data_IF_255084106387
#
_entry.id   IF_255084106387
#
_cell.length_a   1.000
_cell.length_b   1.000
_cell.length_c   1.000
_cell.angle_alpha   90.00
_cell.angle_beta   90.00
_cell.angle_gamma   90.00
#
_symmetry.space_group_name_H-M   'P 1'
#
loop_
_entity.id
_entity.type
_entity.pdbx_description
1 polymer ?
#
# COMPACT_ATOMS: atom_id res chain seq x y z
N UNK A 1 -60.32 -11.40 -48.66
CA UNK A 1 -59.47 -10.06 -47.98
C UNK A 1 -58.76 -11.16 -46.69
N UNK A 2 -57.18 -11.00 -47.32
CA UNK A 2 -56.40 -11.52 -46.74
C UNK A 2 -55.50 -10.87 -45.83
N UNK A 3 -55.43 -11.01 -44.12
CA UNK A 3 -55.02 -10.23 -43.13
C UNK A 3 -53.25 -11.00 -42.88
N UNK A 4 -52.36 -9.98 -43.15
CA UNK A 4 -51.13 -10.66 -42.67
C UNK A 4 -50.92 -9.80 -41.54
N UNK A 5 -50.89 -11.08 -40.56
CA UNK A 5 -50.20 -10.64 -39.41
C UNK A 5 -48.85 -10.96 -39.14
N UNK A 6 -47.89 -9.97 -38.89
CA UNK A 6 -46.49 -9.31 -38.93
C UNK A 6 -46.32 -9.31 -37.65
N UNK A 7 -45.90 -10.29 -37.30
CA UNK A 7 -45.32 -10.13 -35.46
C UNK A 7 -43.73 -10.11 -35.80
N UNK A 8 -43.52 -8.97 -35.10
CA UNK A 8 -42.05 -7.86 -34.74
C UNK A 8 -41.70 -8.78 -33.58
N UNK A 9 -40.27 -9.83 -33.32
CA UNK A 9 -40.07 -10.66 -32.56
C UNK A 9 -38.60 -9.32 -32.00
N UNK A 10 -39.25 -8.68 -30.82
CA UNK A 10 -38.33 -7.78 -30.34
C UNK A 10 -36.66 -8.40 -30.01
N UNK A 11 -35.92 -8.45 -30.03
CA UNK A 11 -34.60 -9.32 -30.04
C UNK A 11 -34.22 -8.20 -28.55
N UNK A 12 -34.55 -8.44 -26.99
CA UNK A 12 -33.88 -7.36 -25.94
C UNK A 12 -32.53 -8.24 -25.43
N UNK A 13 -31.44 -7.11 -26.07
CA UNK A 13 -30.26 -7.38 -25.64
C UNK A 13 -30.18 -7.26 -23.93
N UNK A 14 -30.17 -8.09 -22.72
CA UNK A 14 -29.78 -7.78 -21.93
C UNK A 14 -28.52 -7.55 -21.66
N UNK A 15 -28.01 -6.61 -21.80
CA UNK A 15 -26.77 -5.81 -21.08
C UNK A 15 -26.55 -6.58 -19.75
N UNK A 16 -25.75 -7.50 -19.40
CA UNK A 16 -25.16 -7.91 -18.10
C UNK A 16 -24.40 -7.14 -17.88
N UNK A 17 -24.19 -6.05 -17.17
CA UNK A 17 -23.07 -5.20 -16.20
C UNK A 17 -23.04 -6.23 -15.19
N UNK A 18 -21.26 -5.95 -15.44
CA UNK A 18 -20.25 -7.12 -14.22
C UNK A 18 -20.09 -5.73 -13.63
N UNK A 19 -20.44 -5.77 -12.11
CA UNK A 19 -19.99 -4.96 -11.40
C UNK A 19 -18.72 -5.59 -11.00
N UNK A 20 -17.72 -5.19 -11.58
CA UNK A 20 -16.14 -5.65 -10.50
C UNK A 20 -16.50 -4.83 -9.29
N UNK A 21 -16.67 -5.94 -8.27
CA UNK A 21 -16.44 -5.61 -6.99
C UNK A 21 -15.09 -5.41 -6.47
N UNK A 22 -14.66 -4.25 -6.19
CA UNK A 22 -13.48 -3.54 -5.51
C UNK A 22 -12.67 -5.13 -4.71
N UNK A 23 -11.95 -5.38 -5.29
CA UNK A 23 -11.46 -6.54 -4.28
C UNK A 23 -10.71 -5.66 -2.93
N UNK A 24 -11.03 -6.11 -1.46
CA UNK A 24 -10.36 -5.85 -0.61
C UNK A 24 -9.05 -6.39 -0.74
N UNK A 25 -7.88 -5.27 -0.20
CA UNK A 25 -6.42 -5.59 -0.41
C UNK A 25 -6.26 -6.17 1.25
N UNK A 26 -5.44 -7.52 1.10
CA UNK A 26 -5.29 -8.38 2.34
C UNK A 26 -3.73 -8.15 1.98
N UNK A 27 -3.20 -7.52 3.67
CA UNK A 27 -1.71 -7.44 3.83
C UNK A 27 -1.41 -8.49 4.61
N UNK A 28 -0.12 -9.15 4.78
CA UNK A 28 0.74 -9.70 5.28
C UNK A 28 2.02 -9.73 5.12
N UNK A 29 2.67 -9.56 6.82
CA UNK A 29 4.40 -9.28 7.21
C UNK A 29 4.76 -10.42 6.61
N UNK A 30 6.14 -10.82 5.64
CA UNK A 30 6.76 -11.64 5.06
C UNK A 30 7.73 -12.21 6.12
N UNK A 31 8.67 -11.20 6.73
CA UNK A 31 9.46 -11.04 7.53
C UNK A 31 9.01 -11.62 8.85
N UNK A 32 9.91 -12.16 9.21
CA UNK A 32 9.79 -13.07 10.16
C UNK A 32 9.96 -12.10 11.68
N UNK A 33 10.67 -11.55 11.90
CA UNK A 33 10.94 -10.53 12.41
C UNK A 33 9.90 -9.34 13.14
N UNK A 34 8.95 -9.29 11.99
CA UNK A 34 7.60 -8.70 11.96
C UNK A 34 6.49 -9.47 12.60
N UNK A 35 6.61 -10.73 11.82
CA UNK A 35 5.33 -11.64 11.97
C UNK A 35 5.68 -12.25 14.00
N UNK A 36 6.39 -12.29 14.51
CA UNK A 36 7.00 -13.04 15.41
C UNK A 36 6.51 -11.48 16.92
N UNK A 37 6.41 -10.28 16.19
CA UNK A 37 6.55 -9.44 17.04
C UNK A 37 5.15 -9.11 17.77
N UNK A 38 3.76 -9.30 17.87
CA UNK A 38 2.54 -10.02 18.41
C UNK A 38 2.31 -8.82 18.30
N UNK A 39 2.33 -7.98 17.13
CA UNK A 39 1.98 -6.47 17.26
C UNK A 39 2.86 -5.29 17.74
N UNK A 40 4.06 -5.66 17.86
CA UNK A 40 4.97 -4.86 18.30
C UNK A 40 6.26 -4.35 17.19
N UNK A 41 6.65 -3.51 16.89
CA UNK A 41 7.39 -3.26 15.95
C UNK A 41 8.86 -4.01 17.00
N UNK A 42 9.08 -4.77 15.95
CA UNK A 42 10.75 -4.98 16.15
C UNK A 42 11.72 -3.88 16.14
N UNK A 43 13.01 -4.74 17.07
CA UNK A 43 13.83 -3.56 16.86
C UNK A 43 14.76 -2.89 15.63
N UNK A 44 14.66 -3.78 14.57
CA UNK A 44 15.51 -3.67 13.22
C UNK A 44 14.72 -3.01 12.63
N UNK A 45 13.11 -2.50 13.08
CA UNK A 45 11.89 -1.47 12.06
C UNK A 45 12.63 0.13 12.95
N UNK A 46 12.58 -0.01 14.23
CA UNK A 46 12.84 1.35 14.75
C UNK A 46 13.33 2.06 13.99
N UNK A 47 13.29 3.57 13.99
CA UNK A 47 14.24 4.66 13.53
C UNK A 47 15.57 4.54 13.92
N UNK A 48 16.95 5.04 13.35
CA UNK A 48 18.41 4.81 13.34
C UNK A 48 18.43 6.37 14.18
N UNK A 49 17.67 7.51 13.85
CA UNK A 49 17.81 8.89 14.00
C UNK A 49 18.24 9.07 14.91
N UNK A 50 17.72 8.73 16.14
CA UNK A 50 17.55 8.48 17.76
C UNK A 50 18.68 7.97 18.26
N UNK A 51 19.32 7.00 17.87
CA UNK A 51 20.68 6.03 18.42
C UNK A 51 19.81 5.02 19.59
N UNK A 52 18.51 5.05 19.28
CA UNK A 52 18.05 3.99 20.53
C UNK A 52 17.77 2.15 19.84
N UNK A 53 19.36 2.22 19.01
CA UNK A 53 19.36 0.93 18.61
C UNK A 53 18.74 0.27 17.29
N UNK A 54 18.08 0.63 16.84
CA UNK A 54 17.10 0.85 15.77
C UNK A 54 18.14 0.82 14.02
N UNK A 55 17.22 -0.09 13.38
CA UNK A 55 18.19 -0.21 11.92
C UNK A 55 17.05 0.85 11.05
N UNK A 56 15.92 1.47 11.05
CA UNK A 56 14.54 2.26 9.96
C UNK A 56 14.34 1.44 9.33
N UNK A 57 14.08 0.18 9.14
CA UNK A 57 14.21 -0.91 8.36
C UNK A 57 12.50 -0.57 7.77
N UNK A 58 11.87 -1.20 6.81
CA UNK A 58 10.34 -1.17 6.97
C UNK A 58 10.39 -2.48 6.84
N UNK A 59 8.81 -3.27 7.16
CA UNK A 59 8.10 -3.98 6.87
C UNK A 59 8.41 -4.74 5.34
N UNK A 60 8.76 -6.28 5.44
CA UNK A 60 8.44 -7.02 4.18
C UNK A 60 6.91 -7.07 4.26
N UNK A 61 6.30 -6.99 3.44
CA UNK A 61 4.45 -6.86 2.92
C UNK A 61 4.30 -7.74 2.15
N UNK A 62 3.81 -8.46 1.74
CA UNK A 62 3.11 -9.37 0.54
C UNK A 62 1.58 -8.84 1.08
N UNK A 63 0.77 -8.27 -0.28
CA UNK A 63 -0.45 -7.39 -0.75
C UNK A 63 -1.04 -8.54 -1.53
N UNK A 64 -2.24 -8.71 -1.34
CA UNK A 64 -2.92 -9.95 -2.03
C UNK A 64 -4.62 -9.36 -2.31
N UNK A 65 -5.30 -9.53 -3.44
CA UNK A 65 -6.46 -9.23 -3.64
C UNK A 65 -6.24 -8.18 -4.92
N UNK A 66 -5.18 -8.25 -5.33
CA UNK A 66 -4.72 -7.06 -6.34
C UNK A 66 -5.70 -6.67 -7.37
N UNK A 67 -6.67 -5.73 -7.84
CA UNK A 67 -7.29 -5.41 -9.12
C UNK A 67 -6.68 -5.43 -10.06
N UNK A 68 -7.21 -5.82 -11.55
CA UNK A 68 -7.09 -5.75 -12.89
C UNK A 68 -6.66 -4.16 -12.71
N UNK A 69 -5.93 -4.06 -14.03
CA UNK A 69 -5.17 -2.60 -14.06
C UNK A 69 -4.80 -2.01 -13.12
N UNK A 70 -3.56 -2.85 -11.93
CA UNK A 70 -3.02 -1.94 -11.37
C UNK A 70 -1.96 -1.92 -11.54
N UNK A 71 -1.03 -0.96 -11.22
CA UNK A 71 0.48 -0.90 -12.15
C UNK A 71 1.00 -0.69 -10.90
N UNK A 72 0.60 -0.07 -9.93
CA UNK A 72 1.55 0.41 -8.64
C UNK A 72 0.85 0.31 -7.72
N UNK A 73 1.50 0.04 -6.29
CA UNK A 73 0.86 0.55 -5.18
C UNK A 73 1.37 1.45 -4.43
N UNK A 74 1.31 1.91 -3.43
CA UNK A 74 1.08 3.25 -2.83
C UNK A 74 1.01 2.89 -1.61
N UNK A 75 2.32 2.93 -0.76
CA UNK A 75 2.32 2.27 0.83
C UNK A 75 2.47 3.96 1.32
N UNK A 76 1.57 3.82 2.65
CA UNK A 76 1.39 5.30 3.03
C UNK A 76 1.92 4.68 4.75
N UNK A 77 3.21 5.50 5.11
CA UNK A 77 3.10 4.49 6.32
C UNK A 77 3.24 5.71 7.34
N UNK A 78 2.21 5.10 8.32
CA UNK A 78 1.66 6.49 9.47
C UNK A 78 1.38 5.56 10.51
N UNK A 79 2.01 6.97 11.68
CA UNK A 79 1.77 6.80 13.11
C UNK A 79 0.58 7.46 13.86
N UNK A 80 -0.78 6.19 14.15
CA UNK A 80 -1.93 7.01 14.22
C UNK A 80 -2.28 7.85 15.81
N UNK A 81 -0.65 7.85 16.78
CA UNK A 81 -1.03 8.66 17.54
C UNK A 81 -0.05 10.19 17.25
N UNK A 82 0.22 10.19 15.86
CA UNK A 82 0.92 11.45 15.50
C UNK A 82 -0.09 12.12 14.89
N UNK A 83 -0.10 13.71 15.44
CA UNK A 83 -1.50 14.71 15.07
C UNK A 83 -1.24 14.66 13.11
N UNK A 84 -0.19 14.84 12.67
CA UNK A 84 -0.10 14.78 11.33
C UNK A 84 -0.56 13.97 10.00
N UNK A 85 -1.23 12.95 10.47
CA UNK A 85 -1.95 12.24 9.56
C UNK A 85 -1.34 11.00 8.79
N UNK A 86 -2.43 10.77 7.78
CA UNK A 86 -1.77 9.55 7.03
C UNK A 86 -0.52 9.89 6.04
N UNK A 87 0.32 8.79 6.24
CA UNK A 87 1.39 9.19 5.30
C UNK A 87 3.00 10.06 5.98
N UNK A 88 3.00 10.38 7.30
CA UNK A 88 3.23 11.41 8.09
C UNK A 88 4.66 10.68 8.18
N UNK A 89 5.14 8.98 8.00
CA UNK A 89 6.18 8.05 8.30
C UNK A 89 6.50 8.24 7.04
N UNK A 90 6.29 8.71 5.53
CA UNK A 90 6.31 8.71 4.21
C UNK A 90 5.79 7.58 3.15
N UNK A 91 5.19 8.35 2.04
CA UNK A 91 5.15 7.38 1.30
C UNK A 91 6.00 6.54 0.18
N UNK A 92 5.67 5.87 -0.73
CA UNK A 92 6.54 4.93 -1.45
C UNK A 92 5.79 4.50 -2.02
N UNK A 93 5.94 4.65 -3.44
CA UNK A 93 5.32 3.14 -4.56
C UNK A 93 5.99 2.39 -4.95
N UNK A 94 5.16 1.07 -5.28
CA UNK A 94 6.00 -0.14 -5.95
C UNK A 94 5.07 -0.22 -7.46
N UNK A 95 5.99 -0.80 -8.04
CA UNK A 95 5.37 -1.49 -9.34
C UNK A 95 4.90 -3.00 -9.41
N UNK A 96 3.63 -2.64 -10.36
CA UNK A 96 3.12 -4.05 -10.07
C UNK A 96 2.77 -4.62 -11.51
N UNK A 97 3.43 -5.96 -11.76
CA UNK A 97 3.45 -6.48 -12.37
C UNK A 97 2.41 -6.87 -13.33
N UNK A 98 2.35 -6.71 -14.68
CA UNK A 98 0.51 -6.54 -15.42
C UNK A 98 0.16 -8.15 -14.90
N UNK A 99 -1.32 -7.77 -14.52
CA UNK A 99 -2.07 -9.58 -14.07
C UNK A 99 -1.70 -10.25 -12.94
N UNK A 100 -0.40 -9.49 -11.98
CA UNK A 100 -0.49 -9.53 -10.94
C UNK A 100 -1.70 -9.78 -10.03
N UNK A 101 -1.95 -10.97 -9.24
CA UNK A 101 -3.01 -10.84 -8.02
C UNK A 101 -2.48 -10.85 -6.66
N UNK A 102 -0.75 -10.81 -6.42
CA UNK A 102 -0.11 -10.50 -5.13
C UNK A 102 0.90 -9.95 -5.80
N UNK A 103 1.81 -9.87 -4.78
CA UNK A 103 3.12 -9.22 -5.31
C UNK A 103 3.93 -9.03 -3.49
N UNK A 104 4.94 -9.31 -3.65
CA UNK A 104 5.79 -8.83 -2.39
C UNK A 104 6.32 -7.71 -2.15
N UNK A 105 6.48 -6.83 -1.68
CA UNK A 105 7.18 -5.44 -1.29
C UNK A 105 8.51 -5.74 -0.49
N UNK A 106 9.68 -5.74 -0.33
CA UNK A 106 10.61 -6.20 0.20
C UNK A 106 10.69 -5.15 1.40
N UNK A 107 11.59 -5.51 2.42
CA UNK A 107 11.72 -4.52 3.41
C UNK A 107 13.47 -3.70 2.59
N UNK A 108 12.96 -2.31 3.62
CA UNK A 108 13.95 -1.33 2.65
C UNK A 108 14.09 -0.40 3.94
N UNK A 109 15.61 0.27 3.67
CA UNK A 109 16.12 1.03 4.72
C UNK A 109 15.49 2.40 4.69
N UNK A 110 14.67 2.77 5.48
CA UNK A 110 14.70 4.07 5.72
C UNK A 110 15.38 4.96 5.68
N UNK A 111 15.51 6.48 6.39
CA UNK A 111 16.16 7.30 6.56
C UNK A 111 17.26 7.36 5.50
N UNK A 112 17.12 7.49 4.48
CA UNK A 112 17.90 7.42 3.51
C UNK A 112 17.32 7.51 1.95
N UNK A 113 17.76 8.72 1.21
CA UNK A 113 17.48 8.90 -0.42
C UNK A 113 17.87 7.94 -0.67
N UNK A 114 18.53 7.19 -0.50
CA UNK A 114 18.95 5.67 -1.43
C UNK A 114 18.05 4.66 -1.13
N UNK A 115 17.23 4.86 -2.10
CA UNK A 115 15.86 3.67 -2.22
C UNK A 115 16.42 2.30 -3.05
N UNK A 116 15.37 1.07 -2.92
CA UNK A 116 16.05 0.12 -3.69
C UNK A 116 14.97 0.23 -5.23
N UNK A 117 15.99 0.20 -6.51
CA UNK A 117 15.21 0.47 -7.41
C UNK A 117 14.21 0.39 -8.43
N UNK A 118 13.22 -0.67 -7.34
CA UNK A 118 11.59 -0.79 -7.18
C UNK A 118 10.61 -0.08 -6.49
N UNK A 119 11.58 0.81 -5.57
CA UNK A 119 10.91 1.42 -4.18
C UNK A 119 10.98 2.71 -5.04
N UNK A 120 9.59 3.60 -4.97
CA UNK A 120 9.48 4.79 -5.88
C UNK A 120 9.02 6.06 -4.71
N UNK A 121 9.90 7.01 -4.12
CA UNK A 121 9.86 7.95 -3.43
C UNK A 121 8.91 8.25 -3.76
N UNK A 122 7.56 8.49 -3.31
CA UNK A 122 6.28 9.70 -3.45
C UNK A 122 6.28 10.98 -2.91
N UNK A 123 6.39 10.59 -0.87
CA UNK A 123 6.48 11.49 -0.27
C UNK A 123 7.42 11.43 0.79
N UNK A 124 7.93 12.40 1.22
CA UNK A 124 9.13 12.15 2.41
C UNK A 124 8.43 12.60 3.73
N UNK A 125 8.99 11.56 4.63
CA UNK A 125 8.09 11.96 5.92
C UNK A 125 8.08 12.91 6.82
N UNK A 126 7.12 13.54 7.96
CA UNK A 126 7.23 14.74 8.24
C UNK A 126 8.56 15.38 9.12
N UNK A 127 8.90 14.89 9.65
CA UNK A 127 10.19 14.44 10.41
C UNK A 127 11.63 14.63 9.67
N UNK A 128 11.38 15.94 9.09
CA UNK A 128 12.75 16.21 8.18
C UNK A 128 13.65 16.29 8.92
N UNK A 129 13.28 17.25 10.05
CA UNK A 129 14.60 17.85 11.08
C UNK A 129 15.44 16.51 11.52
N UNK A 130 14.42 15.43 11.74
CA UNK A 130 15.11 14.39 12.71
C UNK A 130 16.26 13.63 11.88
N UNK A 131 15.20 12.87 10.51
CA UNK A 131 16.61 12.15 9.57
C UNK A 131 16.18 13.02 8.52
N UNK A 132 17.12 12.70 7.21
CA UNK A 132 16.62 13.07 6.02
C UNK A 132 16.31 11.20 5.33
N UNK A 133 15.65 11.38 4.03
CA UNK A 133 15.03 10.43 2.91
C UNK A 133 13.74 10.18 3.41
N UNK A 134 12.94 9.27 2.70
CA UNK A 134 11.72 9.25 2.24
C UNK A 134 10.62 8.32 3.67
N UNK A 135 11.29 7.29 4.08
CA UNK A 135 10.52 6.82 4.93
C UNK A 135 11.40 6.90 6.47
N UNK A 136 10.20 6.90 7.43
CA UNK A 136 10.92 7.17 8.96
C UNK A 136 10.28 6.06 9.53
N UNK A 137 11.58 4.96 10.15
CA UNK A 137 10.51 3.94 11.39
C UNK A 137 10.21 4.58 12.75
N UNK A 138 9.14 3.49 12.71
CA UNK A 138 8.76 4.02 14.33
C UNK A 138 9.79 4.61 15.33
N UNK A 139 9.48 5.88 15.91
CA UNK A 139 10.36 6.65 16.89
C UNK A 139 9.50 7.16 17.76
N UNK A 140 8.75 6.59 18.43
CA UNK A 140 7.81 7.13 19.11
C UNK A 140 8.40 7.22 20.71
N UNK A 141 9.94 7.20 20.87
CA UNK A 141 10.87 7.26 22.23
C UNK A 141 10.50 6.04 22.98
N UNK A 142 9.93 4.78 22.99
CA UNK A 142 8.75 4.09 24.15
C UNK A 142 7.82 4.46 24.65
N UNK A 143 7.00 5.13 23.70
CA UNK A 143 5.82 5.91 23.74
C UNK A 143 5.12 5.06 23.40
N UNK A 144 4.13 3.93 23.81
CA UNK A 144 3.08 2.72 22.78
C UNK A 144 2.03 3.85 21.70
N UNK A 145 2.84 3.94 20.71
CA UNK A 145 2.29 4.52 19.32
C UNK A 145 2.15 3.51 18.52
N UNK A 146 0.69 3.36 17.76
CA UNK A 146 -0.05 2.82 16.91
C UNK A 146 0.62 3.11 15.31
N UNK A 147 1.19 2.21 14.84
CA UNK A 147 1.75 2.60 13.19
C UNK A 147 0.70 1.76 12.25
N UNK A 148 0.62 1.95 10.98
CA UNK A 148 -0.45 1.50 10.31
C UNK A 148 0.54 1.53 8.88
N UNK A 149 0.46 0.51 7.80
CA UNK A 149 0.58 0.79 6.60
C UNK A 149 -0.58 0.71 5.83
N UNK A 150 -1.10 2.04 5.28
CA UNK A 150 -2.46 1.98 4.19
C UNK A 150 -1.65 1.39 2.85
N UNK A 151 -2.51 0.28 2.08
CA UNK A 151 -1.78 0.32 0.92
C UNK A 151 -2.67 0.84 -0.08
N UNK A 152 -2.82 1.82 -1.00
CA UNK A 152 -3.67 1.86 -2.20
C UNK A 152 -2.81 0.89 -3.84
N UNK A 153 -3.66 0.76 -4.23
CA UNK A 153 -3.86 0.21 -5.51
C UNK A 153 -4.37 1.15 -6.79
N UNK A 154 -3.09 1.84 -7.62
CA UNK A 154 -3.43 2.49 -8.41
C UNK A 154 -3.40 2.05 -10.27
N UNK A 155 -4.40 2.43 -10.85
CA UNK A 155 -3.95 2.58 -11.79
C UNK A 155 -3.35 3.38 -12.64
N UNK A 156 -2.89 3.24 -14.05
CA UNK A 156 -2.14 3.95 -15.06
C UNK A 156 -2.21 5.30 -14.50
N UNK A 157 -3.57 6.05 -14.68
CA UNK A 157 -4.33 7.56 -14.38
C UNK A 157 -4.03 8.19 -13.27
N UNK A 158 -3.54 6.89 -12.41
CA UNK A 158 -2.98 7.44 -10.30
C UNK A 158 -4.52 7.28 -10.19
N UNK A 159 -5.73 6.51 -10.36
CA UNK A 159 -6.95 6.30 -9.81
C UNK A 159 -6.89 5.23 -8.89
N UNK A 160 -7.02 5.18 -7.49
CA UNK A 160 -7.76 4.31 -6.73
C UNK A 160 -8.41 3.09 -7.42
N UNK A 161 -8.00 1.85 -6.86
CA UNK A 161 -8.99 1.06 -7.80
C UNK A 161 -9.22 -0.25 -6.11
N UNK A 162 -8.03 0.05 -5.50
CA UNK A 162 -8.44 -0.77 -3.72
C UNK A 162 -7.33 0.01 -2.66
N UNK A 163 -7.99 -0.12 -1.17
CA UNK A 163 -7.63 0.18 -0.29
C UNK A 163 -7.48 -0.98 0.52
#
# INVERSE_FOLDING_TARGET
MKILLRVCLGLTLVMLSTSSQAGELALSHTDPAWKDGKGKVPDIGICEARNVGGKGMSPSIEVTGIPSGTVKLELHFTDEDWYIGEGAHGVVGFPVPAGSKSVIVPSFKGETDKLPANIEAISSHEAQMLAGGVYLGPCSYGRGHNYTVYVYAKNADGKTLAK
#
